data_IF_085169956432
#
_entry.id   IF_085169956432
#
_cell.length_a   1.000
_cell.length_b   1.000
_cell.length_c   1.000
_cell.angle_alpha   90.00
_cell.angle_beta   90.00
_cell.angle_gamma   90.00
#
_symmetry.space_group_name_H-M   'P 1'
#
loop_
_entity.id
_entity.type
_entity.pdbx_description
1 polymer ?
#
# COMPACT_ATOMS: atom_id res chain seq x y z
N UNK A 1 -4.75 4.79 -3.22
CA UNK A 1 -5.90 5.64 -3.79
C UNK A 1 -5.61 6.93 -4.15
N UNK A 2 -5.98 7.87 -2.92
CA UNK A 2 -5.78 9.74 -2.58
C UNK A 2 -4.64 9.78 -3.36
N UNK A 3 -3.18 9.35 -2.93
CA UNK A 3 -1.66 9.51 -3.20
C UNK A 3 -1.74 9.73 -4.52
N UNK A 4 -2.10 8.37 -5.55
CA UNK A 4 -2.41 8.17 -6.53
C UNK A 4 -3.03 9.34 -7.51
N UNK A 5 -4.28 9.75 -6.92
CA UNK A 5 -5.11 10.52 -7.92
C UNK A 5 -4.45 12.10 -7.56
N UNK A 6 -3.51 11.89 -6.68
CA UNK A 6 -3.09 13.78 -6.27
C UNK A 6 -1.66 13.75 -7.50
N UNK A 7 -0.86 12.64 -7.22
CA UNK A 7 0.24 12.45 -8.07
C UNK A 7 0.22 12.57 -9.68
N UNK A 8 -1.10 11.38 -9.86
CA UNK A 8 -1.67 12.33 -11.32
C UNK A 8 -1.99 13.84 -11.73
N UNK A 9 -2.44 14.37 -10.44
CA UNK A 9 -3.07 15.44 -10.93
C UNK A 9 -2.18 16.48 -11.03
N UNK A 10 -1.12 16.57 -10.43
CA UNK A 10 0.50 16.80 -10.44
C UNK A 10 0.88 16.80 -11.51
N UNK A 11 1.42 15.50 -11.66
CA UNK A 11 2.21 15.38 -12.71
C UNK A 11 1.41 15.44 -14.20
N UNK A 12 0.51 15.76 -14.38
CA UNK A 12 -0.40 15.80 -15.91
C UNK A 12 -0.58 17.16 -15.21
N UNK A 13 -0.67 18.07 -14.55
CA UNK A 13 -0.84 19.87 -14.15
C UNK A 13 -0.82 20.55 -15.39
N UNK A 14 0.22 20.54 -16.75
CA UNK A 14 0.20 21.28 -17.97
C UNK A 14 -0.94 20.74 -18.51
N UNK A 15 -1.55 19.56 -19.12
CA UNK A 15 -2.58 19.26 -19.49
C UNK A 15 -4.27 19.70 -18.84
N UNK A 16 -4.43 19.61 -17.88
CA UNK A 16 -5.40 20.39 -16.96
C UNK A 16 -5.33 21.67 -16.83
N UNK A 17 -4.14 22.95 -17.24
CA UNK A 17 -3.92 23.91 -17.64
C UNK A 17 -4.40 24.24 -18.89
N UNK A 18 -3.83 23.15 -19.80
CA UNK A 18 -3.98 23.68 -21.21
C UNK A 18 -5.44 23.21 -21.92
N UNK A 19 -6.78 22.82 -21.17
CA UNK A 19 -7.70 22.38 -21.42
C UNK A 19 -8.22 23.15 -20.40
N UNK A 20 -8.02 24.09 -19.97
CA UNK A 20 -8.95 24.87 -18.93
C UNK A 20 -9.46 23.98 -17.93
N UNK A 21 -9.21 22.66 -17.58
CA UNK A 21 -10.32 21.41 -17.31
C UNK A 21 -9.97 21.32 -15.45
N UNK A 22 -9.74 22.55 -14.69
CA UNK A 22 -9.53 22.69 -13.26
C UNK A 22 -10.85 22.06 -12.46
N UNK A 23 -11.87 22.83 -12.98
CA UNK A 23 -13.33 22.58 -12.14
C UNK A 23 -13.78 20.89 -12.04
N UNK A 24 -13.19 20.02 -13.57
CA UNK A 24 -12.93 18.81 -13.58
C UNK A 24 -12.61 18.22 -12.97
N UNK A 25 -10.97 18.31 -12.51
CA UNK A 25 -10.06 17.68 -12.17
C UNK A 25 -10.35 17.99 -10.52
N UNK A 26 -10.78 19.23 -9.66
CA UNK A 26 -11.27 19.63 -8.91
C UNK A 26 -12.07 18.24 -8.33
N UNK A 27 -13.67 18.67 -9.42
CA UNK A 27 -14.35 17.67 -8.97
C UNK A 27 -14.20 16.84 -8.66
N UNK A 28 -13.19 15.80 -9.46
CA UNK A 28 -12.62 14.54 -8.82
C UNK A 28 -12.08 14.58 -8.03
N UNK A 29 -11.10 15.36 -7.65
CA UNK A 29 -10.32 14.75 -6.50
C UNK A 29 -11.07 15.16 -5.24
N UNK A 30 -12.36 15.83 -5.26
CA UNK A 30 -13.67 15.98 -3.98
C UNK A 30 -14.17 14.90 -4.19
N UNK A 31 -14.67 14.04 -4.70
CA UNK A 31 -15.43 12.79 -4.87
C UNK A 31 -13.95 11.99 -4.01
N UNK A 32 -12.74 11.98 -4.52
CA UNK A 32 -11.72 10.83 -3.72
C UNK A 32 -12.10 11.33 -2.30
N UNK A 33 -11.62 12.47 -1.70
CA UNK A 33 -11.64 13.05 -0.89
C UNK A 33 -12.61 12.96 0.30
N UNK A 34 -13.81 13.10 -0.03
CA UNK A 34 -15.22 12.78 0.73
C UNK A 34 -15.36 11.33 0.30
N UNK A 35 -14.98 10.49 -0.38
CA UNK A 35 -15.59 9.11 0.08
C UNK A 35 -14.28 8.48 1.02
N UNK A 36 -13.13 9.16 1.23
CA UNK A 36 -12.28 9.06 1.92
C UNK A 36 -12.25 10.01 3.89
N UNK A 37 -12.64 11.22 3.79
CA UNK A 37 -13.63 11.57 4.68
C UNK A 37 -14.65 10.77 5.40
N UNK A 38 -15.70 9.98 4.96
CA UNK A 38 -16.71 9.35 5.69
C UNK A 38 -15.70 7.67 5.86
N UNK A 39 -15.12 7.50 5.46
CA UNK A 39 -14.66 6.28 6.12
C UNK A 39 -13.52 6.35 7.09
N UNK A 40 -12.80 7.38 7.09
CA UNK A 40 -11.53 8.29 7.99
C UNK A 40 -12.98 8.71 9.43
N UNK A 41 -13.61 9.35 9.19
CA UNK A 41 -14.85 9.79 10.00
C UNK A 41 -15.15 8.49 10.94
N UNK A 42 -15.91 7.64 10.57
CA UNK A 42 -16.07 6.42 10.93
C UNK A 42 -15.51 5.70 11.72
N UNK A 43 -14.29 5.29 11.43
CA UNK A 43 -13.05 4.85 11.83
C UNK A 43 -12.60 5.65 13.07
N UNK A 44 -12.37 7.21 13.34
CA UNK A 44 -12.19 7.93 14.03
C UNK A 44 -13.57 7.79 15.26
N UNK A 45 -14.77 8.18 14.64
CA UNK A 45 -15.77 8.18 16.06
C UNK A 45 -15.67 6.93 16.72
N UNK A 46 -15.96 5.62 15.60
CA UNK A 46 -15.30 4.04 16.31
C UNK A 46 -14.33 4.44 17.12
N UNK A 47 -13.01 4.76 17.16
CA UNK A 47 -11.93 4.78 18.10
C UNK A 47 -12.24 5.41 19.06
N UNK A 48 -12.72 6.94 19.18
CA UNK A 48 -13.25 7.61 19.94
C UNK A 48 -14.35 6.93 21.08
N UNK A 49 -15.34 6.00 20.58
CA UNK A 49 -16.40 6.06 21.41
C UNK A 49 -15.55 4.54 22.09
N UNK A 50 -14.63 3.89 21.43
CA UNK A 50 -14.39 2.81 22.27
C UNK A 50 -12.98 3.47 23.44
N UNK A 51 -12.94 4.57 23.19
CA UNK A 51 -11.95 5.06 24.06
C UNK A 51 -12.54 5.55 25.07
N UNK A 52 -13.45 6.37 24.87
CA UNK A 52 -14.76 7.13 26.08
C UNK A 52 -15.16 5.40 26.95
N UNK A 53 -15.65 5.04 26.17
CA UNK A 53 -16.34 3.12 26.94
C UNK A 53 -15.02 2.96 27.78
N UNK A 54 -13.99 2.50 27.19
CA UNK A 54 -12.86 2.09 28.10
C UNK A 54 -12.28 3.09 29.33
N UNK A 55 -12.69 4.38 28.99
CA UNK A 55 -12.38 5.69 30.01
C UNK A 55 -13.23 5.53 31.08
N UNK A 56 -14.66 6.12 30.60
CA UNK A 56 -15.37 5.42 31.82
C UNK A 56 -15.35 4.38 32.24
N UNK A 57 -15.47 3.05 32.08
CA UNK A 57 -15.39 1.72 32.23
C UNK A 57 -14.18 2.07 33.62
N UNK A 58 -12.84 2.38 33.50
CA UNK A 58 -11.61 2.65 34.77
C UNK A 58 -11.60 3.50 34.94
N UNK A 59 -12.51 4.44 34.96
CA UNK A 59 -13.57 5.44 36.20
C UNK A 59 -14.08 4.56 37.28
N UNK A 60 -15.23 3.93 36.77
CA UNK A 60 -15.60 3.09 37.41
C UNK A 60 -15.03 2.51 38.43
N UNK A 61 -14.40 1.78 38.00
CA UNK A 61 -13.50 0.50 38.76
C UNK A 61 -12.11 1.32 39.72
N UNK A 62 -12.00 2.09 39.28
CA UNK A 62 -11.09 3.13 40.00
C UNK A 62 -11.98 3.95 41.52
N UNK A 63 -13.40 4.00 40.90
CA UNK A 63 -14.02 4.54 42.23
C UNK A 63 -14.31 3.42 43.11
N UNK A 64 -14.63 2.09 42.54
CA UNK A 64 -14.66 1.10 43.29
C UNK A 64 -13.95 0.51 43.86
N UNK A 65 -12.65 0.73 43.75
CA UNK A 65 -11.20 0.51 44.06
C UNK A 65 -11.29 1.19 45.46
N UNK A 66 -11.48 2.70 45.38
CA UNK A 66 -11.38 3.57 46.32
C UNK A 66 -12.42 3.40 47.10
N UNK A 67 -13.72 3.31 46.94
CA UNK A 67 -14.63 3.18 48.18
C UNK A 67 -14.19 1.97 48.44
N UNK A 68 -14.20 0.86 47.97
CA UNK A 68 -14.16 -0.24 49.11
C UNK A 68 -12.73 -0.43 50.00
N UNK A 69 -11.96 0.64 49.33
CA UNK A 69 -10.26 0.17 50.32
C UNK A 69 -11.09 1.58 51.58
N UNK A 70 -11.81 2.02 51.23
CA UNK A 70 -12.55 3.20 52.54
C UNK A 70 -13.54 2.57 53.10
N UNK A 71 -14.25 2.59 53.15
CA UNK A 71 -14.69 1.24 53.76
C UNK A 71 -14.31 0.03 54.55
N UNK A 72 -13.27 -0.60 54.07
CA UNK A 72 -12.37 -1.48 55.15
C UNK A 72 -11.91 -0.83 56.09
N UNK A 73 -11.07 0.61 55.76
CA UNK A 73 -10.60 1.31 56.61
C UNK A 73 -11.76 1.62 57.89
N UNK A 74 -12.46 2.02 57.17
CA UNK A 74 -13.71 2.30 58.08
C UNK A 74 -13.83 1.78 59.26
N UNK A 75 -14.40 0.41 58.98
CA UNK A 75 -14.70 -0.88 59.64
C UNK A 75 -13.39 -1.01 60.35
N UNK A 76 -12.30 -1.02 60.17
CA UNK A 76 -10.79 -1.20 61.22
C UNK A 76 -10.20 -2.76 60.29
N UNK A 77 -11.25 -3.24 59.69
CA UNK A 77 -10.25 -4.44 59.05
C UNK A 77 -8.88 -4.10 57.51
N UNK A 78 -8.87 -2.65 57.49
CA UNK A 78 -7.57 -2.46 56.64
C UNK A 78 -6.72 -1.04 57.42
N UNK A 79 -5.56 -1.32 57.45
CA UNK A 79 -4.53 -0.21 57.89
C UNK A 79 -4.45 0.43 56.70
N UNK A 80 -3.93 2.06 56.86
CA UNK A 80 -3.85 3.04 56.02
C UNK A 80 -2.10 2.69 54.79
N UNK A 81 -1.54 1.51 55.24
CA UNK A 81 -0.66 1.24 54.61
C UNK A 81 -1.23 0.26 53.77
N UNK A 82 -2.26 -0.80 53.57
CA UNK A 82 -2.98 -1.52 53.40
C UNK A 82 -3.70 -0.84 52.22
N UNK A 83 -4.27 0.23 52.37
CA UNK A 83 -5.12 1.61 51.30
C UNK A 83 -3.81 1.56 50.05
N UNK A 84 -3.20 2.73 50.75
CA UNK A 84 -1.77 3.01 50.16
C UNK A 84 -1.29 1.77 49.23
N UNK A 85 -1.06 0.30 49.58
CA UNK A 85 -0.53 -0.23 48.86
C UNK A 85 -1.34 -1.08 47.28
N UNK A 86 -2.85 -1.32 47.92
CA UNK A 86 -3.29 -1.15 47.11
C UNK A 86 -3.89 -0.47 46.09
N UNK A 87 -4.27 1.30 46.11
CA UNK A 87 -4.08 2.05 45.20
C UNK A 87 -2.97 2.44 44.40
N UNK A 88 -1.41 1.70 44.98
CA UNK A 88 -0.77 2.43 44.37
C UNK A 88 -0.49 0.81 43.31
N UNK A 89 -0.53 0.06 43.71
CA UNK A 89 -0.83 -1.60 43.26
C UNK A 89 -1.72 -1.58 41.66
N UNK A 90 -2.62 -1.13 42.16
CA UNK A 90 -3.59 -0.83 40.89
C UNK A 90 -3.36 0.09 39.79
N UNK A 91 -2.81 1.21 40.20
CA UNK A 91 -1.84 1.99 39.21
C UNK A 91 -1.42 1.25 38.67
N UNK A 92 0.02 0.85 38.98
CA UNK A 92 0.88 0.27 38.34
C UNK A 92 0.05 -0.97 37.42
N UNK A 93 -0.26 -1.59 37.62
CA UNK A 93 -1.37 -3.26 37.38
C UNK A 93 -2.03 -2.44 35.82
N UNK A 94 -2.21 -1.31 36.01
CA UNK A 94 -3.48 -0.15 34.73
C UNK A 94 -2.81 0.06 34.19
N UNK A 95 -1.45 0.67 34.42
CA UNK A 95 0.07 1.04 33.32
C UNK A 95 -0.24 -0.23 32.42
N UNK A 96 0.71 -1.59 33.35
CA UNK A 96 0.55 -2.33 32.54
C UNK A 96 -0.02 -3.30 31.63
N UNK A 97 -1.89 -3.06 31.59
CA UNK A 97 -2.25 -3.24 31.18
C UNK A 97 -2.98 -2.59 29.66
N UNK A 98 -2.46 -1.48 29.78
CA UNK A 98 -2.82 -0.34 28.71
C UNK A 98 -1.68 -0.64 27.98
N UNK A 99 -0.27 -0.76 27.86
CA UNK A 99 0.93 -1.13 27.30
C UNK A 99 0.59 -2.68 26.57
N UNK A 100 0.20 -3.06 27.08
CA UNK A 100 0.09 -4.70 26.26
C UNK A 100 -1.39 -4.60 25.73
N UNK A 101 -2.08 -4.19 25.70
CA UNK A 101 -2.92 -3.67 24.71
C UNK A 101 -2.49 -2.32 23.40
N UNK A 102 -1.41 -1.85 23.57
CA UNK A 102 -0.52 -1.27 22.90
C UNK A 102 0.18 -2.17 21.94
N UNK A 103 0.94 -3.06 22.39
CA UNK A 103 1.97 -4.29 21.92
C UNK A 103 0.87 -5.15 20.90
N UNK A 104 -0.18 -4.83 21.58
CA UNK A 104 -0.85 -6.26 20.81
C UNK A 104 -1.59 -5.28 19.56
N UNK A 105 -2.23 -4.39 19.76
CA UNK A 105 -2.45 -3.24 17.84
C UNK A 105 -0.86 -2.58 17.26
N UNK A 106 0.08 -3.27 17.57
CA UNK A 106 1.21 -2.51 16.96
C UNK A 106 1.65 -4.21 16.62
N UNK A 107 1.23 -4.99 17.10
CA UNK A 107 1.34 -6.57 16.58
C UNK A 107 0.46 -6.76 15.18
N UNK A 108 -0.85 -6.68 15.50
CA UNK A 108 -1.69 -6.98 14.53
C UNK A 108 -1.31 -6.14 13.25
N UNK A 109 -0.76 -4.66 13.51
CA UNK A 109 -0.42 -3.91 12.80
C UNK A 109 1.04 -4.34 11.68
N UNK A 110 1.49 -5.21 12.24
CA UNK A 110 2.83 -5.38 11.75
C UNK A 110 2.74 -6.45 11.24
N UNK A 111 1.68 -7.34 11.51
CA UNK A 111 1.21 -8.57 10.75
C UNK A 111 0.88 -8.14 8.95
N UNK A 112 -0.33 -7.21 9.24
CA UNK A 112 -0.99 -6.76 8.06
C UNK A 112 0.33 -6.21 7.62
N UNK A 113 1.12 -5.12 8.05
CA UNK A 113 2.26 -4.85 7.13
C UNK A 113 3.34 -5.88 6.17
N UNK A 114 3.19 -7.07 6.75
CA UNK A 114 3.87 -8.64 6.85
C UNK A 114 3.25 -8.76 5.62
N UNK A 115 1.93 -9.19 5.50
CA UNK A 115 0.92 -9.70 4.40
C UNK A 115 1.01 -9.11 3.31
N UNK A 116 1.02 -7.37 3.11
CA UNK A 116 1.06 -6.28 1.96
C UNK A 116 2.75 -6.83 1.44
N UNK A 117 3.89 -7.35 2.21
CA UNK A 117 4.83 -7.38 1.67
C UNK A 117 5.30 -8.74 1.17
N UNK A 118 4.51 -9.64 1.52
CA UNK A 118 4.68 -11.23 0.88
C UNK A 118 3.47 -11.40 -0.23
N UNK A 119 2.66 -10.62 -0.44
CA UNK A 119 1.98 -10.04 -1.28
C UNK A 119 2.98 -9.89 -2.82
N UNK A 120 3.33 -8.46 -2.11
CA UNK A 120 4.10 -8.12 -3.51
C UNK A 120 5.46 -8.85 -3.42
N UNK A 121 6.24 -9.40 -2.51
CA UNK A 121 7.53 -10.64 -3.28
C UNK A 121 6.82 -11.73 -4.04
N UNK A 122 5.28 -12.11 -4.05
CA UNK A 122 4.75 -13.41 -4.76
C UNK A 122 4.68 -12.81 -5.88
N UNK A 123 4.14 -11.27 -6.38
CA UNK A 123 4.09 -11.25 -7.44
C UNK A 123 5.02 -11.75 -8.61
N UNK A 124 4.62 -12.11 -9.63
CA UNK A 124 5.47 -12.75 -10.62
C UNK A 124 6.61 -11.71 -10.80
N UNK A 125 7.89 -11.81 -12.25
CA UNK A 125 8.68 -11.15 -12.50
C UNK A 125 7.86 -11.40 -13.59
N UNK A 126 7.45 -10.09 -14.83
CA UNK A 126 7.16 -9.61 -15.88
C UNK A 126 7.87 -10.51 -17.20
N UNK A 127 9.27 -10.41 -16.70
CA UNK A 127 10.46 -11.52 -17.59
C UNK A 127 11.28 -12.29 -16.78
N UNK A 128 10.86 -13.21 -16.61
CA UNK A 128 12.03 -14.24 -16.01
C UNK A 128 13.20 -14.49 -16.75
N UNK A 129 14.25 -14.61 -16.19
CA UNK A 129 15.26 -15.54 -16.79
C UNK A 129 15.28 -17.22 -16.65
N UNK A 130 15.78 -17.94 -17.58
CA UNK A 130 15.50 -19.22 -17.71
C UNK A 130 16.54 -19.28 -16.33
N UNK A 131 16.41 -20.83 -15.40
CA UNK A 131 17.45 -20.73 -14.58
C UNK A 131 18.93 -21.46 -15.33
N UNK A 132 19.63 -20.84 -14.82
CA UNK A 132 21.48 -21.17 -15.31
C UNK A 132 21.60 -19.80 -16.37
N UNK A 133 20.44 -19.07 -16.89
CA UNK A 133 21.11 -18.08 -17.58
C UNK A 133 22.02 -17.32 -17.41
N UNK A 134 23.28 -17.11 -18.87
CA UNK A 134 24.30 -16.70 -18.39
C UNK A 134 24.88 -15.41 -19.38
N UNK A 135 25.05 -14.56 -19.01
CA UNK A 135 25.22 -12.88 -19.76
C UNK A 135 25.43 -13.00 -21.18
N UNK A 136 24.64 -12.72 -21.90
CA UNK A 136 24.83 -12.73 -23.34
C UNK A 136 26.33 -12.06 -23.53
N UNK A 137 27.13 -12.80 -24.37
CA UNK A 137 28.21 -12.39 -25.36
C UNK A 137 27.84 -12.17 -26.72
N UNK A 138 27.83 -10.86 -26.83
CA UNK A 138 27.27 -10.29 -28.32
C UNK A 138 28.67 -10.61 -29.40
N UNK A 139 28.83 -11.20 -29.97
CA UNK A 139 29.95 -11.68 -30.93
C UNK A 139 29.82 -11.20 -32.29
N UNK A 140 28.66 -11.20 -32.85
CA UNK A 140 28.48 -10.54 -34.43
C UNK A 140 26.55 -9.77 -33.59
N UNK A 141 26.47 -8.97 -34.71
CA UNK A 141 25.38 -8.13 -34.58
C UNK A 141 24.14 -8.17 -35.03
N UNK A 142 24.34 -9.64 -35.02
CA UNK A 142 23.08 -10.00 -36.06
C UNK A 142 21.54 -9.92 -35.03
N UNK A 143 20.72 -9.47 -36.16
CA UNK A 143 19.62 -9.04 -35.31
C UNK A 143 18.03 -9.64 -36.00
N UNK A 144 18.21 -11.41 -35.70
CA UNK A 144 16.47 -11.92 -36.36
C UNK A 144 15.23 -11.89 -35.44
N UNK A 145 14.23 -11.83 -35.75
CA UNK A 145 13.16 -12.11 -35.62
C UNK A 145 12.35 -13.45 -36.22
N UNK A 146 12.20 -14.39 -35.53
CA UNK A 146 11.37 -15.52 -36.28
C UNK A 146 10.06 -16.11 -36.06
N UNK A 147 9.20 -15.90 -37.02
CA UNK A 147 7.90 -15.54 -36.87
C UNK A 147 7.72 -15.43 -35.24
N UNK A 148 7.83 -14.69 -35.02
CA UNK A 148 7.19 -13.64 -33.90
C UNK A 148 5.83 -13.40 -34.22
N UNK A 149 5.25 -13.68 -33.18
CA UNK A 149 3.75 -13.35 -32.74
C UNK A 149 3.72 -12.51 -31.37
N UNK A 150 3.01 -11.79 -31.45
CA UNK A 150 3.15 -10.25 -30.27
C UNK A 150 1.84 -9.49 -30.26
N UNK A 151 1.40 -9.49 -28.70
CA UNK A 151 0.30 -9.16 -28.63
C UNK A 151 0.44 -8.36 -27.36
N UNK A 152 0.27 -6.85 -27.28
CA UNK A 152 0.01 -6.24 -25.46
C UNK A 152 -1.60 -6.79 -25.04
N UNK A 153 -1.49 -7.38 -23.79
CA UNK A 153 -2.31 -7.95 -22.90
C UNK A 153 -3.49 -7.57 -23.30
N UNK A 154 -3.73 -6.23 -23.19
CA UNK A 154 -4.62 -5.47 -23.47
C UNK A 154 -5.77 -5.21 -24.97
N UNK A 155 -4.53 -5.57 -25.95
CA UNK A 155 -5.33 -5.52 -27.55
C UNK A 155 -5.98 -6.86 -27.74
N UNK A 156 -6.99 -6.41 -28.39
CA UNK A 156 -8.00 -7.75 -29.55
C UNK A 156 -7.38 -8.46 -30.19
N UNK A 157 -6.12 -7.78 -30.94
CA UNK A 157 -5.36 -8.35 -31.96
C UNK A 157 -3.54 -8.34 -31.98
N UNK A 158 -2.83 -9.34 -32.31
CA UNK A 158 -1.79 -9.23 -32.14
C UNK A 158 -1.42 -8.24 -32.96
N UNK A 159 -0.25 -7.34 -32.27
CA UNK A 159 -0.01 -6.28 -33.33
C UNK A 159 1.51 -7.01 -34.21
N UNK A 160 1.97 -7.88 -34.25
CA UNK A 160 2.83 -8.74 -34.89
C UNK A 160 2.41 -10.51 -35.12
N UNK A 161 2.04 -10.78 -36.28
CA UNK A 161 1.76 -11.97 -36.60
C UNK A 161 2.92 -12.84 -37.26
N UNK A 162 3.32 -13.85 -36.84
CA UNK A 162 4.07 -14.72 -37.93
C UNK A 162 5.29 -13.48 -38.46
N UNK A 163 6.04 -12.90 -37.92
CA UNK A 163 6.82 -11.90 -38.37
C UNK A 163 8.14 -11.86 -38.23
N UNK A 164 8.76 -12.13 -39.73
CA UNK A 164 10.16 -12.34 -39.54
C UNK A 164 11.02 -11.62 -40.27
N UNK A 165 11.97 -11.16 -39.74
CA UNK A 165 13.08 -10.07 -39.89
C UNK A 165 14.44 -11.10 -39.90
N UNK A 166 15.55 -10.69 -40.91
CA UNK A 166 16.48 -10.60 -40.52
C UNK A 166 17.77 -9.32 -40.59
N UNK A 167 18.31 -8.96 -40.13
CA UNK A 167 19.05 -7.78 -39.61
C UNK A 167 20.39 -8.49 -39.53
N UNK A 168 21.99 -7.88 -40.82
CA UNK A 168 23.09 -8.45 -40.24
C UNK A 168 23.88 -7.22 -39.95
N UNK A 169 24.34 -7.73 -39.08
CA UNK A 169 25.56 -6.57 -38.44
C UNK A 169 26.50 -5.79 -39.54
N UNK A 170 26.46 -5.03 -38.56
CA UNK A 170 26.62 -3.27 -38.97
C UNK A 170 25.91 -2.91 -40.12
N UNK A 171 24.83 -3.65 -40.27
CA UNK A 171 23.49 -3.08 -41.10
C UNK A 171 22.80 -2.06 -40.54
N UNK A 172 22.45 -0.89 -41.52
CA UNK A 172 21.94 0.27 -40.65
C UNK A 172 20.44 0.46 -41.05
N UNK A 173 19.27 0.34 -40.29
CA UNK A 173 18.07 -0.08 -41.00
C UNK A 173 16.93 0.79 -40.69
N UNK A 174 16.25 1.57 -41.48
CA UNK A 174 15.05 2.83 -40.97
C UNK A 174 13.75 2.12 -40.99
N UNK A 175 13.20 2.16 -39.82
CA UNK A 175 11.79 1.64 -39.71
C UNK A 175 10.88 2.75 -39.91
N UNK A 176 10.13 2.54 -41.22
CA UNK A 176 9.38 3.61 -41.81
C UNK A 176 7.77 3.04 -41.57
N UNK A 177 6.67 3.91 -41.21
CA UNK A 177 5.57 3.68 -41.79
C UNK A 177 4.48 4.10 -40.47
N UNK A 178 3.12 4.22 -41.02
CA UNK A 178 1.87 5.03 -39.82
C UNK A 178 2.22 4.93 -38.34
N UNK A 179 1.95 6.19 -37.88
CA UNK A 179 1.54 6.03 -36.15
C UNK A 179 0.93 4.98 -35.75
N UNK A 180 1.48 4.15 -34.36
CA UNK A 180 0.99 3.06 -34.49
C UNK A 180 1.12 1.74 -34.90
N UNK A 181 1.81 1.85 -36.11
CA UNK A 181 2.44 0.88 -36.86
C UNK A 181 3.63 -0.79 -36.22
N UNK A 182 3.77 -0.20 -34.84
CA UNK A 182 4.39 -1.21 -33.97
C UNK A 182 6.02 -0.72 -34.37
N UNK A 183 6.30 -0.13 -34.80
CA UNK A 183 8.25 0.16 -35.00
C UNK A 183 8.90 0.49 -33.66
N UNK A 184 8.35 1.44 -32.60
CA UNK A 184 8.43 1.19 -31.26
C UNK A 184 8.26 0.14 -29.95
N UNK A 185 7.56 -0.90 -30.62
CA UNK A 185 7.27 -2.18 -30.27
C UNK A 185 8.54 -3.13 -30.69
N UNK A 186 8.82 -3.27 -31.95
CA UNK A 186 9.90 -3.44 -32.86
C UNK A 186 11.35 -3.37 -31.67
N UNK A 187 11.31 -2.16 -31.22
CA UNK A 187 12.57 -1.99 -30.38
C UNK A 187 12.83 -2.54 -28.91
N UNK A 188 11.32 -2.53 -28.88
CA UNK A 188 10.83 -3.20 -27.17
C UNK A 188 11.11 -4.84 -26.96
N UNK A 189 11.00 -4.94 -27.82
CA UNK A 189 10.89 -6.68 -28.20
C UNK A 189 12.49 -7.14 -28.62
N UNK A 190 13.37 -6.38 -29.14
CA UNK A 190 14.56 -6.36 -29.04
C UNK A 190 15.43 -6.56 -27.82
N UNK A 191 14.87 -5.42 -27.12
CA UNK A 191 15.34 -5.31 -25.72
C UNK A 191 14.99 -5.99 -24.65
N UNK A 192 13.55 -6.96 -25.13
CA UNK A 192 13.09 -8.22 -24.19
C UNK A 192 12.41 -7.31 -23.02
N UNK A 193 11.78 -6.06 -23.22
CA UNK A 193 10.84 -5.41 -22.29
C UNK A 193 9.50 -6.46 -22.16
N UNK A 194 9.24 -6.70 -23.16
CA UNK A 194 7.60 -7.88 -22.97
C UNK A 194 7.85 -9.10 -23.41
#
# INVERSE_FOLDING_TARGET
>A
RLGGALAYAVSCNAVVKGFGAEAREEARLARVVAKWRLLTGRTWMRGTANGTTQGALLLVMRAAVIGLALILWAWGQASAGDVAFVLTSFFVLQGYLRDIGTHIRNLQRSVNDMEELVDFQSEPLGIEDRPGARPIRITDGRVAFDKVTFHYGNHLLPLYRDFSVDIAAGERIGLVGHSGSGKTTFVKLIQRLY
#
